data_IF_615734090732
#
_entry.id   IF_615734090732
#
_cell.length_a   1.000
_cell.length_b   1.000
_cell.length_c   1.000
_cell.angle_alpha   90.00
_cell.angle_beta   90.00
_cell.angle_gamma   90.00
#
_symmetry.space_group_name_H-M   'P 1'
#
loop_
_entity.id
_entity.type
_entity.pdbx_description
1 polymer ?
#
# COMPACT_ATOMS: atom_id res chain seq x y z
N UNK A 1 -0.06 -0.84 31.09
CA UNK A 1 -0.99 -1.84 30.50
C UNK A 1 -2.15 -1.47 29.52
N UNK A 2 -2.55 -0.77 29.44
CA UNK A 2 -3.89 -0.43 29.17
C UNK A 2 -4.01 0.10 27.70
N UNK A 3 -2.60 0.83 27.10
CA UNK A 3 -2.72 1.02 25.99
C UNK A 3 -2.28 0.16 24.83
N UNK A 4 -2.18 -1.34 25.77
CA UNK A 4 -1.77 -2.62 24.84
C UNK A 4 -3.48 -2.62 24.28
N UNK A 5 -4.72 -2.75 24.86
CA UNK A 5 -5.63 -3.69 25.07
C UNK A 5 -6.48 -2.52 23.75
N UNK A 6 -6.42 -1.31 23.65
CA UNK A 6 -6.90 -0.52 22.53
C UNK A 6 -6.59 -0.67 21.00
N UNK A 7 -4.69 -0.84 21.04
CA UNK A 7 -4.21 -0.91 20.05
C UNK A 7 -3.79 -2.60 19.56
N UNK A 8 -4.63 -3.28 19.66
CA UNK A 8 -4.66 -4.71 19.54
C UNK A 8 -5.42 -5.19 18.83
N UNK A 9 -6.61 -4.76 18.70
CA UNK A 9 -7.87 -4.93 17.73
C UNK A 9 -7.70 -4.23 16.60
N UNK A 10 -7.88 -3.14 17.03
CA UNK A 10 -8.02 -1.60 15.79
C UNK A 10 -6.66 -1.67 15.29
N UNK A 11 -5.36 -1.90 15.68
CA UNK A 11 -4.46 -2.06 14.83
C UNK A 11 -4.29 -3.47 13.78
N UNK A 12 -4.66 -4.54 14.38
CA UNK A 12 -5.46 -5.58 13.74
C UNK A 12 -6.19 -5.50 12.59
N UNK A 13 -7.12 -4.77 12.48
CA UNK A 13 -8.36 -4.24 11.37
C UNK A 13 -7.20 -3.04 10.59
N UNK A 14 -6.45 -2.32 10.97
CA UNK A 14 -6.00 -1.61 10.22
C UNK A 14 -5.19 -2.16 9.67
N UNK A 15 -4.38 -2.94 9.63
CA UNK A 15 -3.40 -4.08 8.76
C UNK A 15 -3.99 -4.50 7.51
N UNK A 16 -5.32 -5.19 8.01
CA UNK A 16 -6.04 -5.54 6.78
C UNK A 16 -6.90 -4.62 5.99
N UNK A 17 -6.84 -3.64 6.94
CA UNK A 17 -7.24 -2.55 5.39
C UNK A 17 -6.21 -2.27 4.43
N UNK A 18 -4.74 -2.34 5.02
CA UNK A 18 -3.89 -1.94 4.44
C UNK A 18 -3.56 -3.27 2.77
N UNK A 19 -4.04 -4.30 3.51
CA UNK A 19 -4.30 -5.73 3.06
C UNK A 19 -5.04 -5.79 2.26
N UNK A 20 -6.34 -5.46 2.64
CA UNK A 20 -7.38 -5.45 1.32
C UNK A 20 -6.96 -4.13 0.18
N UNK A 21 -6.88 -3.21 0.97
CA UNK A 21 -6.56 -2.29 -0.43
C UNK A 21 -5.45 -2.13 -1.24
N UNK A 22 -4.43 -2.91 -1.17
CA UNK A 22 -3.50 -3.58 -1.90
C UNK A 22 -3.99 -4.67 -3.20
N UNK A 23 -4.68 -5.47 -2.13
CA UNK A 23 -4.71 -6.95 -3.10
C UNK A 23 -6.36 -5.70 -4.35
N UNK A 24 -6.94 -5.06 -3.56
CA UNK A 24 -8.42 -4.46 -4.30
C UNK A 24 -7.74 -3.77 -5.25
N UNK A 25 -6.73 -2.87 -4.86
CA UNK A 25 -6.04 -1.79 -6.44
C UNK A 25 -5.38 -2.81 -7.01
N UNK A 26 -4.25 -3.50 -6.57
CA UNK A 26 -3.86 -4.40 -7.64
C UNK A 26 -4.59 -5.16 -8.08
N UNK A 27 -5.85 -5.57 -7.97
CA UNK A 27 -7.05 -5.69 -8.96
C UNK A 27 -7.31 -5.35 -10.15
N UNK A 28 -8.19 -3.72 -9.42
CA UNK A 28 -8.53 -2.86 -10.44
C UNK A 28 -6.73 -2.63 -11.42
N UNK A 29 -5.94 -2.62 -11.42
CA UNK A 29 -5.21 -2.96 -12.28
C UNK A 29 -4.98 -4.21 -13.31
N UNK A 30 -6.08 -4.93 -13.11
CA UNK A 30 -6.12 -6.06 -14.23
C UNK A 30 -7.28 -6.24 -14.51
N UNK A 31 -7.93 -4.94 -14.17
CA UNK A 31 -8.76 -5.10 -15.10
C UNK A 31 -9.04 -4.33 -16.23
N UNK A 32 -9.56 -5.23 -17.66
CA UNK A 32 -9.15 -4.86 -19.24
C UNK A 32 -10.31 -3.36 -19.15
N UNK A 33 -11.07 -3.47 -18.19
CA UNK A 33 -11.93 -2.22 -18.95
C UNK A 33 -11.40 -0.94 -17.81
N UNK A 34 -10.76 -0.84 -17.01
CA UNK A 34 -10.14 0.24 -16.58
C UNK A 34 -8.95 0.77 -17.09
N UNK A 35 -8.80 1.48 -17.71
CA UNK A 35 -7.96 2.42 -18.29
C UNK A 35 -7.49 3.05 -18.17
N UNK A 36 -6.16 2.89 -17.46
CA UNK A 36 -4.93 3.34 -16.79
C UNK A 36 -3.94 4.04 -18.11
N UNK A 37 -4.34 4.10 -19.45
CA UNK A 37 -3.80 5.08 -20.21
C UNK A 37 -3.95 6.37 -19.99
N UNK A 38 -4.48 7.30 -19.38
CA UNK A 38 -4.71 8.37 -18.83
C UNK A 38 -3.45 9.27 -18.67
N UNK A 39 -3.43 10.00 -19.29
CA UNK A 39 -1.76 11.01 -18.54
C UNK A 39 -1.26 10.70 -17.83
N UNK A 40 -2.23 10.89 -16.64
CA UNK A 40 -2.20 11.06 -15.15
C UNK A 40 -1.48 9.51 -14.76
N UNK A 41 -1.77 8.61 -15.32
CA UNK A 41 -0.65 6.75 -15.12
C UNK A 41 0.38 6.55 -15.94
N UNK A 42 0.60 7.41 -17.01
CA UNK A 42 1.59 7.42 -18.00
C UNK A 42 3.21 7.12 -17.01
N UNK A 43 3.21 8.10 -16.59
CA UNK A 43 4.50 7.90 -15.45
C UNK A 43 4.61 6.90 -14.30
N UNK A 44 3.22 6.55 -14.10
CA UNK A 44 3.49 5.54 -12.99
C UNK A 44 3.84 3.61 -14.02
N UNK A 45 3.01 3.75 -14.83
CA UNK A 45 3.66 3.00 -15.42
C UNK A 45 5.19 2.41 -16.37
N UNK A 46 5.59 3.83 -16.20
CA UNK A 46 7.17 4.46 -16.90
C UNK A 46 8.08 3.19 -16.27
N UNK A 47 7.88 2.65 -15.17
CA UNK A 47 8.47 2.26 -13.89
C UNK A 47 8.60 0.61 -14.24
N UNK A 48 7.35 0.45 -14.43
CA UNK A 48 6.46 -1.04 -14.40
C UNK A 48 5.30 -1.28 -15.09
N UNK A 49 4.94 -1.93 -16.04
CA UNK A 49 3.80 -2.24 -16.74
C UNK A 49 2.51 -2.38 -15.73
N UNK A 50 1.42 -1.79 -16.23
CA UNK A 50 0.14 -1.92 -15.14
C UNK A 50 0.36 -3.37 -14.63
N UNK A 51 0.37 -4.43 -15.45
CA UNK A 51 0.10 -5.67 -14.74
C UNK A 51 1.45 -6.48 -14.04
N UNK A 52 2.83 -5.78 -13.92
CA UNK A 52 3.80 -5.82 -13.00
C UNK A 52 3.12 -4.76 -11.33
N UNK A 53 2.54 -3.96 -11.76
CA UNK A 53 2.22 -3.21 -10.63
C UNK A 53 1.17 -3.82 -9.90
N UNK A 54 0.02 -4.73 -10.69
CA UNK A 54 -0.82 -5.41 -10.54
C UNK A 54 0.00 -6.94 -9.58
N UNK A 55 1.01 -7.38 -10.03
CA UNK A 55 1.59 -8.43 -9.42
C UNK A 55 1.88 -7.93 -8.00
N UNK A 56 2.81 -7.06 -8.44
CA UNK A 56 4.07 -6.33 -6.83
C UNK A 56 2.50 -6.11 -5.58
N UNK A 57 1.36 -5.13 -6.27
CA UNK A 57 0.90 -5.11 -5.40
C UNK A 57 -0.36 -5.94 -4.65
N UNK A 58 -0.75 -7.37 -5.22
CA UNK A 58 -1.23 -8.31 -5.06
C UNK A 58 -0.45 -8.95 -4.35
N UNK A 59 0.74 -9.10 -4.66
CA UNK A 59 1.70 -10.38 -3.94
C UNK A 59 1.98 -9.38 -2.97
N UNK A 60 2.42 -8.24 -2.23
CA UNK A 60 2.51 -7.75 -1.52
C UNK A 60 1.63 -7.66 -0.21
N UNK A 61 -0.05 -7.29 -1.12
CA UNK A 61 -0.75 -7.74 0.04
C UNK A 61 -1.17 -8.88 0.91
N UNK A 62 -0.75 -9.98 -0.31
CA UNK A 62 -0.92 -11.45 0.12
C UNK A 62 0.17 -11.89 1.01
N UNK A 63 1.24 -11.17 0.94
CA UNK A 63 2.50 -11.55 1.98
C UNK A 63 2.45 -11.05 2.86
N UNK A 64 2.07 -9.98 3.37
CA UNK A 64 1.75 -9.57 4.34
C UNK A 64 0.16 -9.85 5.20
N UNK A 65 -0.69 -10.14 4.81
CA UNK A 65 -1.51 -11.03 5.16
C UNK A 65 -1.01 -12.33 5.68
N UNK A 66 -0.51 -13.27 5.02
CA UNK A 66 0.39 -14.04 5.64
C UNK A 66 0.78 -13.94 6.50
N UNK A 67 1.85 -13.14 6.74
CA UNK A 67 2.91 -12.55 7.85
C UNK A 67 1.78 -12.11 8.93
N UNK A 68 0.57 -11.71 8.64
CA UNK A 68 -0.34 -11.61 9.53
C UNK A 68 -0.77 -12.81 10.40
N UNK A 69 -1.51 -13.64 9.62
CA UNK A 69 -1.97 -14.79 10.02
C UNK A 69 -0.96 -15.46 10.82
N UNK A 70 0.36 -15.89 10.61
CA UNK A 70 1.34 -16.63 10.55
C UNK A 70 2.09 -16.28 11.90
N UNK A 71 1.42 -14.86 12.56
CA UNK A 71 2.34 -14.02 13.11
C UNK A 71 3.84 -13.65 13.30
N UNK A 72 4.12 -13.79 11.62
CA UNK A 72 5.49 -13.70 11.03
C UNK A 72 5.82 -12.09 11.53
N UNK A 73 6.31 -11.58 12.42
CA UNK A 73 6.77 -10.01 12.80
C UNK A 73 7.56 -9.91 11.90
N UNK A 74 8.93 -9.90 11.22
CA UNK A 74 9.45 -9.53 10.62
C UNK A 74 9.11 -9.63 8.83
N UNK A 75 8.34 -10.70 8.79
CA UNK A 75 7.83 -10.22 7.36
C UNK A 75 6.75 -9.44 7.48
N UNK A 76 5.80 -9.15 8.42
CA UNK A 76 5.22 -7.94 8.29
C UNK A 76 6.21 -6.75 8.80
N UNK A 77 7.05 -6.35 8.98
CA UNK A 77 7.96 -4.95 8.94
C UNK A 77 8.50 -4.95 7.34
N UNK A 78 9.10 -6.03 6.71
CA UNK A 78 9.67 -6.08 5.29
C UNK A 78 8.23 -5.33 4.26
N UNK A 79 7.40 -6.39 4.45
CA UNK A 79 6.16 -6.14 3.63
C UNK A 79 5.51 -4.66 3.67
N UNK A 80 5.43 -4.67 4.69
CA UNK A 80 4.72 -3.09 5.39
C UNK A 80 5.94 -2.08 4.53
N UNK A 81 7.18 -2.14 5.10
CA UNK A 81 8.11 -1.16 4.48
C UNK A 81 7.84 -0.75 2.77
N UNK A 82 7.92 -2.05 2.25
CA UNK A 82 7.76 -2.14 0.74
C UNK A 82 5.70 -1.83 0.30
N UNK A 83 5.29 -1.78 0.89
CA UNK A 83 3.82 -1.17 0.94
C UNK A 83 4.07 0.48 0.65
N UNK A 84 4.40 0.45 1.77
CA UNK A 84 4.88 2.18 1.89
C UNK A 84 5.89 2.93 1.23
N UNK A 85 6.75 2.05 0.55
CA UNK A 85 7.57 2.25 -0.58
C UNK A 85 6.80 2.44 -2.06
N UNK A 86 6.19 1.69 -2.60
CA UNK A 86 5.33 1.18 -3.21
C UNK A 86 4.59 2.96 -3.34
N UNK A 87 3.40 2.78 -2.72
CA UNK A 87 2.49 4.07 -2.46
C UNK A 87 2.75 5.47 -2.67
N UNK A 88 4.02 5.61 -1.76
CA UNK A 88 5.03 6.94 -1.67
C UNK A 88 5.33 7.12 -2.99
N UNK A 89 5.87 6.02 -3.74
CA UNK A 89 6.26 6.86 -5.07
C UNK A 89 4.93 6.27 -6.14
N UNK A 90 3.78 6.04 -6.08
CA UNK A 90 2.65 5.96 -6.90
C UNK A 90 2.00 7.67 -6.54
N UNK A 91 2.27 8.24 -5.05
CA UNK A 91 1.89 9.79 -4.69
C UNK A 91 2.80 10.75 -5.34
N UNK A 92 4.13 10.33 -5.60
CA UNK A 92 5.00 11.12 -5.90
C UNK A 92 5.42 11.25 -7.45
N UNK A 93 4.78 10.36 -8.22
CA UNK A 93 4.68 10.01 -9.71
C UNK A 93 3.24 11.33 -10.19
N UNK A 94 2.37 11.23 -9.56
CA UNK A 94 0.95 11.23 -10.00
C UNK A 94 1.13 13.05 -9.31
N UNK A 95 1.88 13.08 -8.46
CA UNK A 95 1.92 14.54 -7.55
C UNK A 95 2.59 15.57 -8.69
N UNK A 96 3.80 15.24 -9.26
CA UNK A 96 5.04 15.80 -10.00
C UNK A 96 4.42 16.11 -11.79
N UNK A 97 3.22 15.31 -11.81
CA UNK A 97 2.94 15.44 -13.36
C UNK A 97 1.55 16.05 -13.50
N UNK A 98 0.60 16.53 -12.25
CA UNK A 98 -0.28 16.97 -12.36
C UNK A 98 -0.79 17.32 -11.12
N UNK A 99 -0.08 18.59 -10.45
CA UNK A 99 -0.56 19.49 -9.14
C UNK A 99 -2.25 19.18 -8.73
N UNK A 100 -3.01 19.16 -10.03
CA UNK A 100 -4.71 19.46 -10.09
C UNK A 100 -5.34 18.34 -10.26
N UNK A 101 -4.71 17.09 -10.15
CA UNK A 101 -5.29 15.99 -10.01
C UNK A 101 -6.01 15.68 -9.11
N UNK A 102 -7.01 15.31 -8.96
CA UNK A 102 -8.00 15.04 -8.19
C UNK A 102 -7.45 13.69 -7.63
N UNK A 103 -6.52 12.93 -8.10
CA UNK A 103 -6.27 11.74 -7.96
C UNK A 103 -5.00 11.79 -6.44
N UNK A 104 -3.82 13.02 -6.75
CA UNK A 104 -2.87 13.01 -6.49
C UNK A 104 -3.24 13.26 -4.54
N UNK A 105 -4.37 13.95 -4.39
CA UNK A 105 -4.50 14.13 -2.77
C UNK A 105 -4.66 12.33 -1.99
N UNK A 106 -5.82 12.20 -2.93
CA UNK A 106 -6.27 10.48 -2.47
C UNK A 106 -4.69 9.44 -2.40
N UNK A 107 -3.48 9.71 -3.38
CA UNK A 107 -3.20 8.56 -2.85
C UNK A 107 -1.55 9.18 -2.01
N UNK A 108 -1.37 10.51 -2.02
CA UNK A 108 -0.76 10.63 -0.82
C UNK A 108 -1.24 10.44 0.32
N UNK A 109 -2.85 9.91 0.20
CA UNK A 109 -3.31 9.79 1.53
C UNK A 109 -2.60 8.36 2.22
N UNK A 110 -3.37 7.82 0.92
CA UNK A 110 -2.69 6.26 1.01
C UNK A 110 -1.30 5.73 1.45
N UNK A 111 -0.41 6.70 0.80
CA UNK A 111 0.62 6.23 0.72
C UNK A 111 1.19 6.78 2.43
N UNK A 112 0.73 7.81 3.19
CA UNK A 112 0.43 7.93 4.74
C UNK A 112 0.38 7.08 5.52
N UNK A 113 -0.61 6.42 5.17
CA UNK A 113 -1.74 5.27 5.83
C UNK A 113 -0.23 4.30 6.08
N UNK A 114 -0.04 4.01 4.84
CA UNK A 114 1.16 3.03 4.88
C UNK A 114 2.41 3.14 5.49
N UNK A 115 2.70 4.30 5.46
CA UNK A 115 4.23 4.78 6.19
C UNK A 115 3.79 4.95 7.87
N UNK A 116 2.63 4.88 8.19
CA UNK A 116 2.52 5.09 9.46
C UNK A 116 2.15 3.26 9.76
N UNK A 117 1.94 2.56 9.40
CA UNK A 117 2.00 1.01 9.30
C UNK A 117 3.12 0.63 9.11
N UNK A 118 4.27 1.19 8.72
CA UNK A 118 5.59 0.43 8.51
C UNK A 118 6.11 1.00 9.84
N UNK A 119 6.09 2.49 9.95
CA UNK A 119 6.69 3.09 11.52
C UNK A 119 6.06 2.67 12.90
N UNK A 120 4.91 2.01 12.55
CA UNK A 120 4.26 1.21 13.89
C UNK A 120 5.16 0.14 14.22
N UNK A 121 4.54 -1.01 13.01
CA UNK A 121 5.83 -2.27 12.88
C UNK A 121 6.98 -1.80 13.21
N UNK A 122 7.60 -1.14 12.76
CA UNK A 122 9.31 -1.21 13.27
C UNK A 122 9.07 -0.17 15.13
N UNK A 123 8.69 0.62 15.43
CA UNK A 123 8.80 1.00 16.17
C UNK A 123 8.11 0.24 17.15
N UNK A 124 6.87 -0.59 17.44
CA UNK A 124 7.11 -2.13 18.15
C UNK A 124 8.26 -2.91 18.08
N UNK A 125 9.17 -2.90 17.01
CA UNK A 125 10.05 -3.61 17.34
C UNK A 125 11.12 -3.80 17.97
N UNK A 126 11.34 -2.20 18.45
CA UNK A 126 12.13 -1.98 19.91
C UNK A 126 11.24 -2.67 20.58
#
# INVERSE_FOLDING_TARGET
MMLRRLFGTEARIFEWVCVIGNVCWGGWLLNPHIDFNRPAYVTFTALLSQQAWAALLVSLGIAHATALIGEMRSIRQYTALFQAAAWVYVALTLGLHNFNSTAFPTYSWIAAIHVVLWLRLAVIAR
#
